data_IF_580949270041
#
_entry.id   IF_580949270041
#
_cell.length_a   1.000
_cell.length_b   1.000
_cell.length_c   1.000
_cell.angle_alpha   90.00
_cell.angle_beta   90.00
_cell.angle_gamma   90.00
#
_symmetry.space_group_name_H-M   'P 1'
#
loop_
_entity.id
_entity.type
_entity.pdbx_description
1 polymer ?
#
# COMPACT_ATOMS: atom_id res chain seq x y z
N UNK A 1 15.45 -21.08 6.91
CA UNK A 1 14.73 -19.95 6.68
C UNK A 1 15.36 -19.19 6.01
N UNK A 2 16.50 -18.35 6.62
CA UNK A 2 16.89 -17.15 6.40
C UNK A 2 17.28 -17.01 4.67
N UNK A 3 17.67 -18.39 3.75
CA UNK A 3 17.30 -18.66 2.24
C UNK A 3 16.43 -18.14 1.65
N UNK A 4 15.51 -18.15 2.53
CA UNK A 4 14.06 -18.02 1.50
C UNK A 4 13.37 -16.87 2.01
N UNK A 5 13.80 -16.24 2.98
CA UNK A 5 13.29 -14.82 3.42
C UNK A 5 14.28 -14.02 2.39
N UNK A 6 15.55 -14.24 2.20
CA UNK A 6 16.06 -13.44 1.46
C UNK A 6 15.81 -13.58 -0.06
N UNK A 7 15.18 -14.61 -0.69
CA UNK A 7 14.79 -14.44 -2.09
C UNK A 7 13.54 -14.30 -2.06
N UNK A 8 12.34 -14.10 -1.27
CA UNK A 8 11.42 -13.25 -0.87
C UNK A 8 11.81 -11.91 -1.28
N UNK A 9 12.30 -11.31 0.01
CA UNK A 9 13.15 -10.13 -0.30
C UNK A 9 13.55 -9.53 -1.39
N UNK A 10 13.78 -10.28 -2.45
CA UNK A 10 14.65 -9.91 -3.82
C UNK A 10 13.72 -9.97 -4.80
N UNK A 11 12.90 -10.74 -4.51
CA UNK A 11 11.59 -11.13 -5.44
C UNK A 11 10.98 -9.86 -5.10
N UNK A 12 10.51 -9.26 -3.93
CA UNK A 12 9.58 -7.83 -3.84
C UNK A 12 10.51 -6.52 -4.16
N UNK A 13 12.07 -6.47 -3.81
CA UNK A 13 12.47 -5.51 -4.31
C UNK A 13 12.65 -5.74 -5.94
N UNK A 14 12.80 -6.41 -6.56
CA UNK A 14 13.09 -6.74 -8.34
C UNK A 14 11.05 -6.52 -8.60
N UNK A 15 10.53 -6.66 -8.06
CA UNK A 15 9.01 -5.89 -8.60
C UNK A 15 9.03 -4.39 -8.02
N UNK A 16 9.03 -4.28 -7.06
CA UNK A 16 9.64 -2.81 -6.93
C UNK A 16 10.45 -2.22 -8.09
N UNK A 17 11.32 -2.43 -8.26
CA UNK A 17 12.34 -1.71 -9.49
C UNK A 17 11.90 -2.32 -10.73
N UNK A 18 10.79 -2.99 -10.82
CA UNK A 18 10.34 -3.41 -12.23
C UNK A 18 9.19 -2.13 -12.40
N UNK A 19 8.38 -1.71 -11.56
CA UNK A 19 7.27 -0.77 -11.24
C UNK A 19 7.88 0.54 -11.80
N UNK A 20 9.00 0.82 -10.88
CA UNK A 20 9.69 2.16 -11.06
C UNK A 20 10.87 2.16 -11.90
N UNK A 21 10.78 0.88 -12.79
CA UNK A 21 11.86 0.73 -14.39
C UNK A 21 10.85 1.68 -15.26
N UNK A 22 8.98 1.46 -15.27
CA UNK A 22 8.10 1.51 -16.31
C UNK A 22 7.48 2.91 -16.28
N UNK A 23 7.39 3.49 -15.00
CA UNK A 23 7.91 5.02 -14.70
C UNK A 23 8.84 5.96 -15.35
N UNK A 24 9.89 5.42 -15.60
CA UNK A 24 11.01 6.14 -16.33
C UNK A 24 11.13 6.09 -17.56
N UNK A 25 10.53 5.13 -18.21
CA UNK A 25 9.92 5.39 -19.46
C UNK A 25 8.83 6.31 -20.00
N UNK A 26 7.94 6.30 -19.03
CA UNK A 26 6.81 7.37 -19.14
C UNK A 26 7.26 8.83 -19.00
N UNK A 27 8.25 9.24 -17.97
CA UNK A 27 9.34 10.46 -17.97
C UNK A 27 10.03 10.66 -19.26
N UNK A 28 10.02 10.27 -19.97
CA UNK A 28 10.85 10.45 -21.16
C UNK A 28 9.34 10.85 -22.56
N UNK A 29 8.90 10.76 -22.60
CA UNK A 29 7.64 11.08 -23.43
C UNK A 29 6.93 12.37 -22.72
N UNK A 30 7.34 12.60 -21.25
CA UNK A 30 6.69 14.08 -20.08
C UNK A 30 7.81 15.29 -20.81
N UNK A 31 8.55 15.12 -21.12
CA UNK A 31 9.72 16.16 -21.37
C UNK A 31 9.47 16.78 -22.45
N UNK A 32 8.14 16.78 -23.17
CA UNK A 32 7.98 17.89 -24.65
C UNK A 32 6.65 18.51 -23.81
N UNK A 33 6.84 20.03 -23.41
CA UNK A 33 5.54 20.52 -22.99
C UNK A 33 5.18 20.82 -21.76
N UNK A 34 4.49 21.74 -21.01
CA UNK A 34 4.05 22.12 -19.82
C UNK A 34 2.82 20.97 -19.36
N UNK A 35 2.62 19.98 -19.99
CA UNK A 35 1.53 19.17 -19.89
C UNK A 35 1.86 18.26 -19.10
N UNK A 36 3.43 18.03 -19.30
CA UNK A 36 4.40 16.47 -18.68
C UNK A 36 4.08 16.75 -17.70
N UNK A 37 4.69 18.26 -16.79
CA UNK A 37 5.39 18.44 -15.33
C UNK A 37 3.68 18.46 -14.67
N UNK A 38 2.72 18.72 -14.90
CA UNK A 38 1.01 19.16 -14.45
C UNK A 38 0.71 17.28 -14.32
N UNK A 39 0.74 16.53 -15.56
CA UNK A 39 0.43 14.74 -15.02
C UNK A 39 1.68 14.48 -14.09
N UNK A 40 3.40 14.71 -14.36
CA UNK A 40 3.92 13.95 -12.88
C UNK A 40 3.32 14.39 -11.56
N UNK A 41 2.70 16.02 -11.38
CA UNK A 41 2.94 16.09 -10.21
C UNK A 41 1.18 15.26 -9.68
N UNK A 42 0.42 15.04 -10.78
CA UNK A 42 -0.93 13.95 -10.35
C UNK A 42 -0.54 12.60 -10.07
N UNK A 43 0.49 12.33 -10.79
CA UNK A 43 0.81 10.75 -10.70
C UNK A 43 1.77 10.50 -9.02
N UNK A 44 2.33 11.78 -9.02
CA UNK A 44 3.27 11.68 -7.28
C UNK A 44 1.89 11.77 -6.40
N UNK A 45 1.28 12.98 -6.42
CA UNK A 45 -0.23 13.23 -5.39
C UNK A 45 -0.87 11.66 -5.11
N UNK A 46 -0.80 10.84 -6.46
CA UNK A 46 -1.85 9.88 -5.74
C UNK A 46 -0.77 8.73 -5.32
N UNK A 47 0.23 8.60 -5.74
CA UNK A 47 1.38 7.32 -5.10
C UNK A 47 1.65 8.25 -3.61
N UNK A 48 1.58 9.10 -3.31
CA UNK A 48 1.94 9.70 -2.12
C UNK A 48 0.63 9.29 -1.51
N UNK A 49 -0.64 9.88 -1.85
CA UNK A 49 -1.35 9.23 -1.43
C UNK A 49 -2.27 8.12 -0.94
N UNK A 50 -2.00 7.13 -1.88
CA UNK A 50 -1.76 5.75 -1.62
C UNK A 50 -0.57 5.27 -0.52
N UNK A 51 0.50 5.70 -0.59
CA UNK A 51 1.39 5.62 0.42
C UNK A 51 1.36 5.92 1.26
N UNK A 52 1.41 6.71 1.64
CA UNK A 52 0.87 7.03 3.56
C UNK A 52 -0.90 5.96 4.01
N UNK A 53 -1.64 6.25 2.89
CA UNK A 53 -2.72 5.65 3.62
C UNK A 53 -2.41 3.85 3.82
N UNK A 54 -1.87 3.49 2.86
CA UNK A 54 -1.03 2.10 3.03
C UNK A 54 -0.05 1.85 4.59
N UNK A 55 0.78 3.08 4.99
CA UNK A 55 1.57 2.99 6.16
C UNK A 55 0.72 2.88 7.65
N UNK A 56 -0.52 3.78 7.13
CA UNK A 56 -1.41 4.04 8.32
C UNK A 56 -2.03 2.64 8.66
N UNK A 57 -2.40 2.06 7.16
CA UNK A 57 -3.42 0.96 7.58
C UNK A 57 -2.34 -0.33 8.23
N UNK A 58 -1.39 -0.29 7.72
CA UNK A 58 -0.43 -1.28 8.14
C UNK A 58 -0.29 -1.33 9.65
N UNK A 59 0.55 0.07 10.50
CA UNK A 59 0.19 0.48 11.59
C UNK A 59 -0.70 -0.19 12.21
N UNK A 60 -2.06 -0.04 11.58
CA UNK A 60 -3.47 -0.33 12.41
C UNK A 60 -3.75 -1.90 12.58
N UNK A 61 -3.53 -2.28 11.61
CA UNK A 61 -3.55 -4.02 11.72
C UNK A 61 -2.57 -4.29 12.53
N UNK A 62 -1.21 -3.97 12.17
CA UNK A 62 -0.33 -4.49 13.75
C UNK A 62 -0.96 -4.51 14.39
N UNK A 63 -1.74 -3.30 15.00
CA UNK A 63 -1.84 -3.15 16.63
C UNK A 63 -3.08 -3.94 16.86
N UNK A 64 -4.03 -4.01 15.71
CA UNK A 64 -5.52 -4.91 16.35
C UNK A 64 -4.62 -5.86 16.24
N UNK A 65 -4.17 -6.38 14.92
CA UNK A 65 -4.04 -7.59 14.79
C UNK A 65 -3.27 -8.76 15.93
N UNK A 66 -2.01 -7.45 16.57
CA UNK A 66 -1.36 -8.25 17.86
C UNK A 66 -2.36 -8.69 18.65
N UNK A 67 -3.65 -7.38 19.29
CA UNK A 67 -4.37 -7.39 20.21
C UNK A 67 -4.67 -8.45 20.15
N UNK A 68 -5.79 -8.72 18.95
CA UNK A 68 -6.68 -9.43 18.67
C UNK A 68 -6.31 -10.83 18.79
N UNK A 69 -4.80 -10.98 18.56
CA UNK A 69 -4.23 -12.44 18.42
C UNK A 69 -4.02 -13.13 20.01
N UNK A 70 -3.48 -12.01 20.76
CA UNK A 70 -3.54 -12.33 22.26
C UNK A 70 -4.55 -12.72 22.94
N UNK A 71 -5.79 -12.02 22.62
CA UNK A 71 -7.11 -12.53 23.41
C UNK A 71 -7.52 -13.67 22.69
N UNK A 72 -7.20 -14.22 21.38
CA UNK A 72 -7.77 -15.34 20.44
C UNK A 72 -6.68 -16.62 21.86
N UNK A 73 -5.74 -16.21 22.02
CA UNK A 73 -4.65 -17.17 22.49
C UNK A 73 -5.56 -17.75 24.42
N UNK A 74 -6.69 -16.60 24.64
CA UNK A 74 -6.81 -16.55 25.84
C UNK A 74 -8.61 -17.52 25.99
N UNK A 75 -9.27 -16.82 24.56
CA UNK A 75 -10.51 -17.17 24.53
C UNK A 75 -10.44 -17.45 23.24
N UNK A 76 -10.90 -18.55 22.23
CA UNK A 76 -10.69 -18.90 20.79
C UNK A 76 -12.28 -18.53 20.18
N UNK A 77 -13.51 -18.36 21.13
CA UNK A 77 -14.53 -17.61 20.72
C UNK A 77 -14.39 -16.26 20.50
N UNK A 78 -13.50 -15.12 20.69
CA UNK A 78 -13.21 -14.50 19.96
C UNK A 78 -12.81 -14.01 18.67
N UNK A 79 -12.07 -15.14 17.83
CA UNK A 79 -12.04 -15.08 16.68
C UNK A 79 -13.16 -14.37 15.64
N UNK A 80 -14.11 -15.05 16.55
CA UNK A 80 -15.52 -14.35 15.36
C UNK A 80 -15.36 -12.85 15.17
N UNK A 81 -15.15 -12.28 16.34
CA UNK A 81 -15.54 -10.82 16.72
C UNK A 81 -14.55 -9.88 16.43
N UNK A 82 -13.25 -10.58 16.48
CA UNK A 82 -12.56 -9.85 16.18
C UNK A 82 -11.56 -9.49 14.49
N UNK A 83 -12.26 -10.47 14.13
CA UNK A 83 -12.13 -10.56 12.12
C UNK A 83 -12.49 -8.87 11.92
N UNK A 84 -13.72 -8.49 12.45
CA UNK A 84 -14.25 -8.11 11.72
C UNK A 84 -13.77 -6.06 12.14
N UNK A 85 -12.79 -5.92 13.31
CA UNK A 85 -12.11 -4.34 13.45
C UNK A 85 -10.89 -5.32 12.78
N UNK A 86 -10.37 -6.16 12.33
CA UNK A 86 -8.98 -6.51 11.45
C UNK A 86 -9.15 -5.72 10.12
N UNK A 87 -10.45 -6.55 9.56
CA UNK A 87 -10.85 -5.76 8.49
C UNK A 87 -11.28 -4.01 8.59
N UNK A 88 -11.75 -3.99 9.09
CA UNK A 88 -11.97 -2.37 9.46
C UNK A 88 -10.60 -1.70 9.60
N UNK A 89 -9.73 -2.06 9.92
CA UNK A 89 -8.33 -1.04 10.31
C UNK A 89 -7.38 -0.90 8.55
N UNK A 90 -7.55 -2.58 7.76
CA UNK A 90 -7.46 -2.63 6.34
C UNK A 90 -8.11 -1.84 5.67
N UNK A 91 -9.39 -1.29 5.65
CA UNK A 91 -10.13 -0.61 5.14
C UNK A 91 -9.55 1.12 4.74
N UNK A 92 -8.79 1.78 5.21
CA UNK A 92 -7.68 2.72 5.41
C UNK A 92 -7.26 2.70 4.36
N UNK A 93 -6.30 1.78 3.98
CA UNK A 93 -5.67 1.37 2.81
C UNK A 93 -6.29 1.71 1.16
N UNK A 94 -7.65 0.97 1.74
CA UNK A 94 -8.89 1.30 0.41
C UNK A 94 -9.01 2.33 -0.45
N UNK A 95 -9.37 3.40 0.97
CA UNK A 95 -9.76 4.70 1.18
C UNK A 95 -8.96 5.74 0.39
N UNK A 96 -7.67 5.60 0.80
CA UNK A 96 -6.59 5.59 0.01
C UNK A 96 -6.23 5.27 -1.59
N UNK A 97 -6.05 4.02 -1.83
CA UNK A 97 -6.38 4.19 -3.53
C UNK A 97 -7.86 4.18 -3.95
N UNK A 98 -8.94 4.72 -3.35
CA UNK A 98 -9.97 5.25 -4.28
C UNK A 98 -9.77 6.37 -4.18
N UNK A 99 -9.18 7.49 -3.56
CA UNK A 99 -8.96 8.81 -3.12
C UNK A 99 -7.64 8.68 -4.42
N UNK A 100 -6.42 8.25 -4.73
CA UNK A 100 -5.38 8.36 -5.82
C UNK A 100 -6.01 7.80 -7.34
N UNK A 101 -7.58 7.02 -7.62
CA UNK A 101 -7.64 6.39 -8.45
C UNK A 101 -8.77 7.87 -8.62
N UNK A 102 -9.65 8.58 -8.34
CA UNK A 102 -9.90 9.67 -8.33
C UNK A 102 -9.22 11.04 -9.08
N UNK A 103 -7.92 11.02 -8.20
CA UNK A 103 -6.88 11.98 -8.62
C UNK A 103 -6.45 11.43 -10.06
N UNK A 104 -6.43 10.47 -10.23
CA UNK A 104 -5.63 10.09 -11.88
C UNK A 104 -6.92 10.48 -13.06
N UNK A 105 -7.74 9.87 -12.56
CA UNK A 105 -9.40 10.30 -13.56
C UNK A 105 -9.64 11.62 -13.57
N UNK A 106 -9.68 12.77 -12.89
CA UNK A 106 -9.88 13.70 -12.44
C UNK A 106 -8.62 14.97 -13.06
#
# INVERSE_FOLDING_TARGET
>A
MKKRLFLILTILACCCAAIFAQDASGAEAAAEGGAGISAGIKYLAAAIAVGLACLAGGIAVAKIGSSAMGAMSENPELSGKALPFVGLAEGICLWGMLVAVLILIL
#
